data_IF_725247956374
#
_entry.id   IF_725247956374
#
_cell.length_a   1.000
_cell.length_b   1.000
_cell.length_c   1.000
_cell.angle_alpha   90.00
_cell.angle_beta   90.00
_cell.angle_gamma   90.00
#
_symmetry.space_group_name_H-M   'P 1'
#
loop_
_entity.id
_entity.type
_entity.pdbx_description
1 polymer ?
#
# COMPACT_ATOMS: atom_id res chain seq x y z
N UNK A 1 -13.90 33.03 -3.04
CA UNK A 1 -14.18 33.09 -4.15
C UNK A 1 -14.20 31.67 -5.36
N UNK A 2 -14.83 31.00 -5.51
CA UNK A 2 -14.65 29.60 -6.19
C UNK A 2 -14.10 29.95 -7.28
N UNK A 3 -13.17 29.31 -7.75
CA UNK A 3 -12.35 29.01 -8.86
C UNK A 3 -13.38 28.56 -10.02
N UNK A 4 -13.66 28.58 -11.25
CA UNK A 4 -14.39 27.96 -11.95
C UNK A 4 -14.34 26.32 -12.62
N UNK A 5 -14.57 25.55 -12.29
CA UNK A 5 -14.28 23.81 -12.48
C UNK A 5 -13.76 23.51 -13.93
N UNK A 6 -13.66 24.70 -15.19
CA UNK A 6 -12.86 24.20 -16.50
C UNK A 6 -11.74 24.98 -15.98
N UNK A 7 -11.05 25.23 -14.98
CA UNK A 7 -9.90 25.65 -14.65
C UNK A 7 -8.43 24.08 -14.32
N UNK A 8 -9.75 23.60 -13.55
CA UNK A 8 -8.82 22.56 -12.47
C UNK A 8 -8.70 21.38 -13.82
N UNK A 9 -9.70 20.82 -14.15
CA UNK A 9 -9.16 19.97 -15.10
C UNK A 9 -8.47 19.38 -16.05
N UNK A 10 -7.77 20.99 -16.65
CA UNK A 10 -6.18 20.91 -17.15
C UNK A 10 -5.15 20.93 -16.36
N UNK A 11 -5.23 21.51 -14.84
CA UNK A 11 -3.74 21.40 -14.01
C UNK A 11 -3.52 20.17 -13.63
N UNK A 12 -4.43 18.70 -13.88
CA UNK A 12 -4.67 17.42 -12.83
C UNK A 12 -3.56 16.54 -13.45
N UNK A 13 -2.78 16.56 -14.71
CA UNK A 13 -2.15 16.02 -15.83
C UNK A 13 -0.85 16.16 -15.56
N UNK A 14 0.20 15.19 -15.31
CA UNK A 14 1.38 15.29 -14.70
C UNK A 14 2.15 14.40 -14.94
N UNK A 15 3.50 14.19 -14.76
CA UNK A 15 4.45 12.80 -15.23
C UNK A 15 4.34 12.01 -14.41
N UNK A 16 3.96 12.40 -13.25
CA UNK A 16 3.46 11.21 -12.04
C UNK A 16 2.55 10.76 -12.61
N UNK A 17 0.91 11.41 -12.59
CA UNK A 17 -0.58 11.49 -12.31
C UNK A 17 -0.56 10.23 -13.52
N UNK A 18 0.49 10.43 -15.26
CA UNK A 18 0.60 9.91 -16.03
C UNK A 18 0.98 8.16 -15.51
N UNK A 19 1.86 8.31 -15.11
CA UNK A 19 2.78 6.86 -14.68
C UNK A 19 2.94 6.25 -13.61
N UNK A 20 2.19 6.96 -12.63
CA UNK A 20 2.01 5.87 -11.35
C UNK A 20 0.46 5.98 -10.84
N UNK A 21 0.26 4.68 -10.20
CA UNK A 21 -1.46 4.50 -10.08
C UNK A 21 -1.03 4.11 -8.69
N UNK A 22 -2.02 4.72 -8.02
CA UNK A 22 -2.14 4.32 -6.08
C UNK A 22 -2.70 2.64 -6.33
N UNK A 23 -2.49 1.81 -5.63
CA UNK A 23 -3.12 0.50 -5.16
C UNK A 23 -3.63 0.67 -3.27
N UNK A 24 -4.38 0.74 -3.22
CA UNK A 24 -5.51 0.92 -1.99
C UNK A 24 -5.82 -0.27 -1.34
N UNK A 25 -5.34 -1.06 -0.41
CA UNK A 25 -6.23 -2.48 -0.03
C UNK A 25 -7.26 -1.66 1.51
N UNK A 26 -8.29 -2.23 1.38
CA UNK A 26 -9.05 -2.03 2.52
C UNK A 26 -9.77 -3.65 2.89
N UNK A 27 -9.48 -3.83 4.09
CA UNK A 27 -10.87 -5.23 4.67
C UNK A 27 -11.12 -4.90 5.48
N UNK A 28 -12.21 -5.76 6.26
CA UNK A 28 -13.11 -5.27 7.32
C UNK A 28 -12.08 -4.71 9.16
N UNK A 29 -12.51 -3.68 9.11
CA UNK A 29 -11.95 -3.14 10.78
C UNK A 29 -12.55 -3.05 11.76
N UNK A 30 -12.39 -2.72 13.27
CA UNK A 30 -13.48 -2.64 14.19
C UNK A 30 -13.99 -1.41 14.01
N UNK A 31 -13.20 -0.16 13.52
CA UNK A 31 -13.87 1.01 12.86
C UNK A 31 -14.99 1.13 11.96
N UNK A 32 -15.30 0.08 11.45
CA UNK A 32 -16.73 -0.22 9.97
C UNK A 32 -17.54 0.17 10.68
N UNK A 33 -18.80 0.81 10.58
CA UNK A 33 -18.68 1.62 8.91
C UNK A 33 -18.26 2.80 9.09
N UNK A 34 -17.14 3.59 10.19
CA UNK A 34 -16.34 4.63 9.35
C UNK A 34 -15.60 4.49 8.37
N UNK A 35 -14.91 5.73 7.62
CA UNK A 35 -14.05 5.67 7.02
C UNK A 35 -12.86 6.28 7.33
N UNK A 36 -12.90 6.74 8.43
CA UNK A 36 -12.09 7.70 9.06
C UNK A 36 -10.26 7.53 9.08
N UNK A 37 -9.79 5.72 9.13
CA UNK A 37 -8.79 5.08 8.27
C UNK A 37 -8.30 5.52 7.43
N UNK A 38 -9.42 5.84 6.38
CA UNK A 38 -8.79 6.38 5.12
C UNK A 38 -8.95 8.13 4.81
N UNK A 39 -9.78 8.28 5.79
CA UNK A 39 -9.80 9.57 5.62
C UNK A 39 -8.74 10.42 6.47
N UNK A 40 -7.82 9.56 7.60
CA UNK A 40 -6.34 9.81 8.14
C UNK A 40 -5.61 9.75 7.11
N UNK A 41 -5.42 8.62 6.10
CA UNK A 41 -4.57 8.57 4.89
C UNK A 41 -4.37 9.79 3.96
N UNK A 42 -5.46 10.18 4.02
CA UNK A 42 -5.80 11.43 2.59
C UNK A 42 -6.03 12.10 2.93
N UNK A 43 -5.90 12.75 3.89
CA UNK A 43 -5.52 13.96 4.80
C UNK A 43 -4.18 14.16 4.97
N UNK A 44 -3.38 12.99 5.22
CA UNK A 44 -1.76 12.75 5.35
C UNK A 44 -1.22 13.37 3.43
N UNK A 45 -1.79 12.67 2.54
CA UNK A 45 -1.95 12.95 1.24
C UNK A 45 -1.86 14.22 1.31
N UNK A 46 -3.16 14.80 1.80
CA UNK A 46 -2.90 16.15 1.25
C UNK A 46 -2.00 17.25 1.86
N UNK A 47 -1.68 16.64 3.20
CA UNK A 47 -0.65 17.53 3.59
C UNK A 47 0.67 17.87 3.32
N UNK A 48 1.17 16.13 3.17
CA UNK A 48 2.69 15.81 2.42
C UNK A 48 3.21 15.37 0.99
N UNK A 49 2.00 14.86 0.07
CA UNK A 49 2.51 14.16 -1.16
C UNK A 49 1.09 14.78 -1.80
N UNK A 50 0.70 15.44 -2.19
CA UNK A 50 -1.14 16.04 -2.99
C UNK A 50 -0.87 15.93 -4.22
N UNK A 51 0.26 15.46 -4.52
CA UNK A 51 0.53 14.90 -6.57
C UNK A 51 0.27 13.20 -6.29
N UNK A 52 0.07 12.84 -4.69
CA UNK A 52 -0.62 11.53 -5.10
C UNK A 52 -2.03 11.37 -5.31
N UNK A 53 -3.28 12.64 -4.73
CA UNK A 53 -4.58 12.48 -5.11
C UNK A 53 -4.80 13.12 -6.65
N UNK A 54 -3.87 13.43 -7.74
CA UNK A 54 -3.91 13.72 -8.88
C UNK A 54 -3.54 11.95 -9.33
N UNK A 55 -3.18 10.90 -9.30
CA UNK A 55 -2.89 9.93 -9.75
C UNK A 55 -4.38 9.15 -9.90
N UNK A 56 -4.06 8.25 -10.85
CA UNK A 56 -4.89 7.24 -10.75
C UNK A 56 -5.14 6.29 -9.44
N UNK A 57 -6.18 5.80 -8.99
CA UNK A 57 -6.21 4.85 -7.72
C UNK A 57 -7.45 3.51 -8.14
N UNK A 58 -6.77 2.44 -7.64
CA UNK A 58 -7.26 0.92 -8.01
C UNK A 58 -7.36 1.06 -5.95
N UNK A 59 -9.17 0.43 -5.93
CA UNK A 59 -9.22 0.34 -4.40
C UNK A 59 -10.01 -0.47 -4.33
N UNK A 60 -9.07 -1.88 -3.93
CA UNK A 60 -9.63 -3.31 -3.11
C UNK A 60 -10.08 -3.61 -2.07
N UNK A 61 -11.18 -3.89 -1.83
CA UNK A 61 -12.59 -3.83 -1.07
C UNK A 61 -12.43 -5.54 -0.63
N UNK A 62 -11.40 -5.65 -0.06
CA UNK A 62 -11.37 -7.69 0.43
C UNK A 62 -12.08 -7.97 1.26
N UNK A 63 -12.95 -8.92 1.48
CA UNK A 63 -14.16 -8.97 2.49
C UNK A 63 -13.13 -10.47 3.16
N UNK A 64 -14.42 -10.95 4.07
CA UNK A 64 -13.81 -11.97 4.93
C UNK A 64 -14.28 -13.35 4.49
N UNK A 65 -13.78 -14.40 5.36
CA UNK A 65 -14.13 -15.66 5.38
C UNK A 65 -15.30 -15.96 6.08
N UNK A 66 -15.31 -15.88 7.22
CA UNK A 66 -16.51 -16.05 7.94
C UNK A 66 -16.70 -15.51 9.06
N UNK A 67 -18.81 -15.73 9.68
CA UNK A 67 -18.96 -14.32 10.80
C UNK A 67 -18.46 -15.16 12.19
N UNK A 68 -17.92 -15.08 13.08
CA UNK A 68 -17.43 -15.75 14.66
C UNK A 68 -18.15 -15.09 15.39
N UNK A 69 -17.71 -15.31 17.01
CA UNK A 69 -18.01 -14.76 18.28
C UNK A 69 -16.97 -13.19 18.69
N UNK A 70 -16.12 -13.67 17.83
CA UNK A 70 -14.63 -12.15 18.31
C UNK A 70 -14.15 -12.39 16.81
N UNK A 71 -13.67 -11.35 16.57
CA UNK A 71 -12.91 -10.56 15.34
C UNK A 71 -11.24 -11.06 15.25
N UNK A 72 -11.33 -12.02 14.14
CA UNK A 72 -9.61 -12.86 14.10
C UNK A 72 -9.26 -12.26 12.19
N UNK A 73 -9.06 -10.85 12.46
CA UNK A 73 -9.46 -10.00 11.55
C UNK A 73 -7.87 -10.73 9.99
N UNK A 74 -6.85 -11.05 10.89
CA UNK A 74 -5.77 -11.95 10.66
C UNK A 74 -5.85 -13.11 9.62
N UNK A 75 -6.83 -13.84 10.14
CA UNK A 75 -7.29 -14.93 9.40
C UNK A 75 -8.86 -14.82 9.05
N UNK A 76 -9.30 -13.86 8.59
CA UNK A 76 -10.68 -13.58 8.31
C UNK A 76 -11.76 -13.53 8.55
N UNK A 77 -11.94 -13.62 9.73
CA UNK A 77 -13.20 -13.87 10.98
C UNK A 77 -13.37 -12.14 11.44
N UNK A 78 -14.77 -12.14 11.51
CA UNK A 78 -15.63 -11.17 11.77
C UNK A 78 -16.47 -11.13 12.67
N UNK A 79 -17.00 -9.95 13.57
CA UNK A 79 -18.41 -10.65 14.27
C UNK A 79 -19.73 -10.21 13.68
N UNK A 80 -20.58 -10.70 13.70
CA UNK A 80 -21.80 -10.70 13.34
C UNK A 80 -22.37 -8.71 12.68
N UNK A 81 -21.92 -8.28 13.91
CA UNK A 81 -21.63 -6.48 13.65
C UNK A 81 -20.99 -6.37 12.81
N UNK A 82 -19.47 -6.17 12.49
CA UNK A 82 -18.57 -6.00 11.66
C UNK A 82 -19.24 -6.62 10.41
N UNK A 83 -20.31 -7.85 10.29
CA UNK A 83 -20.25 -8.57 8.92
C UNK A 83 -21.72 -7.41 8.10
N UNK A 84 -22.31 -6.99 8.92
CA UNK A 84 -23.96 -5.92 8.84
C UNK A 84 -23.18 -4.53 8.67
N UNK A 85 -21.67 -3.96 9.39
CA UNK A 85 -21.29 -2.71 9.59
C UNK A 85 -20.30 -2.75 7.78
N UNK A 86 -19.90 -4.10 7.06
CA UNK A 86 -18.74 -4.23 5.75
C UNK A 86 -19.57 -3.26 4.60
N UNK A 87 -20.93 -3.78 4.30
CA UNK A 87 -21.39 -3.33 3.19
C UNK A 87 -21.60 -1.99 3.55
N UNK A 88 -21.80 -1.42 4.59
CA UNK A 88 -22.10 0.60 4.61
C UNK A 88 -20.24 0.99 4.65
N UNK A 89 -20.15 0.59 4.84
CA UNK A 89 -18.06 0.57 5.03
C UNK A 89 -18.00 0.95 3.41
N UNK A 90 -18.06 -0.15 2.75
CA UNK A 90 -17.60 -0.03 1.15
C UNK A 90 -18.34 1.58 0.48
N UNK A 91 -19.53 1.26 0.51
CA UNK A 91 -20.43 2.55 -0.15
C UNK A 91 -19.74 3.84 0.53
N UNK A 92 -19.67 3.98 1.40
CA UNK A 92 -19.00 5.54 2.52
C UNK A 92 -17.30 5.54 2.37
N UNK A 93 -16.63 4.00 1.80
CA UNK A 93 -15.52 4.59 1.16
C UNK A 93 -15.31 4.86 -0.22
N UNK A 94 -16.30 4.50 -1.01
CA UNK A 94 -16.11 4.64 -2.63
C UNK A 94 -16.53 6.28 -2.27
N UNK A 95 -18.08 6.53 -2.10
CA UNK A 95 -17.95 7.84 -1.38
C UNK A 95 -16.61 8.72 -1.57
N UNK A 96 -15.76 8.53 -0.50
CA UNK A 96 -14.64 9.08 -0.06
C UNK A 96 -13.62 9.16 -1.01
N UNK A 97 -13.45 8.03 -1.36
CA UNK A 97 -12.62 8.01 -2.84
C UNK A 97 -13.25 9.13 -4.14
N UNK A 98 -13.88 8.82 -4.60
CA UNK A 98 -14.51 9.39 -5.86
C UNK A 98 -14.76 11.04 -4.99
N UNK A 99 -14.66 11.25 -4.25
CA UNK A 99 -14.52 13.07 -3.72
C UNK A 99 -13.30 13.20 -3.63
N UNK A 100 -12.14 12.67 -3.33
CA UNK A 100 -10.76 12.88 -3.16
C UNK A 100 -9.72 12.55 -4.25
N UNK A 101 -10.55 11.46 -5.05
CA UNK A 101 -9.44 11.54 -6.45
C UNK A 101 -10.52 12.10 -7.44
N UNK A 102 -11.74 12.04 -7.87
CA UNK A 102 -12.19 12.20 -8.69
C UNK A 102 -12.75 13.87 -8.58
N UNK A 103 -13.01 14.57 -7.53
CA UNK A 103 -13.75 15.81 -7.07
C UNK A 103 -15.00 15.74 -7.74
N UNK A 104 -15.84 14.61 -7.49
CA UNK A 104 -17.03 14.53 -8.40
C UNK A 104 -18.06 13.97 -6.90
N UNK A 105 -19.09 13.93 -7.41
CA UNK A 105 -20.19 13.46 -6.00
C UNK A 105 -20.25 12.20 -6.22
N UNK A 106 -21.91 11.69 -5.43
CA UNK A 106 -22.24 10.10 -5.72
C UNK A 106 -22.51 9.65 -6.79
N UNK A 107 -23.13 10.82 -7.96
CA UNK A 107 -23.42 10.28 -8.80
C UNK A 107 -22.69 10.15 -10.16
N UNK A 108 -21.39 9.45 -10.11
CA UNK A 108 -20.36 9.71 -11.30
C UNK A 108 -21.08 8.39 -12.23
N UNK A 109 -20.87 8.29 -13.44
CA UNK A 109 -21.30 7.55 -14.29
C UNK A 109 -20.18 6.00 -14.14
N UNK A 110 -20.19 4.86 -14.25
CA UNK A 110 -18.87 3.84 -13.60
C UNK A 110 -19.49 3.00 -14.42
N UNK A 111 -18.23 2.42 -15.41
CA UNK A 111 -17.95 1.04 -16.00
C UNK A 111 -18.28 0.20 -15.25
N UNK A 112 -18.73 -1.16 -15.00
CA UNK A 112 -19.02 -2.30 -14.26
C UNK A 112 -18.67 -3.75 -15.00
N UNK A 113 -17.99 -4.00 -14.49
CA UNK A 113 -17.51 -5.34 -15.05
C UNK A 113 -17.12 -6.83 -14.22
N UNK A 114 -17.87 -8.11 -14.43
CA UNK A 114 -17.67 -8.93 -13.56
C UNK A 114 -16.07 -10.02 -14.29
N UNK A 115 -14.93 -9.86 -13.52
CA UNK A 115 -13.75 -11.12 -13.69
C UNK A 115 -13.41 -12.00 -12.65
N UNK A 116 -12.71 -12.80 -12.85
CA UNK A 116 -12.13 -13.45 -11.97
C UNK A 116 -10.37 -13.30 -11.62
N UNK A 117 -10.22 -13.50 -10.09
CA UNK A 117 -9.35 -13.39 -9.32
C UNK A 117 -8.84 -14.81 -9.27
N UNK A 118 -7.50 -14.96 -9.48
CA UNK A 118 -6.89 -16.39 -8.96
C UNK A 118 -6.84 -16.63 -7.77
N UNK A 119 -6.74 -18.02 -7.47
CA UNK A 119 -6.56 -18.52 -5.97
C UNK A 119 -4.82 -18.92 -5.98
N UNK A 120 -4.31 -18.70 -4.86
CA UNK A 120 -3.36 -19.06 -4.84
C UNK A 120 -2.90 -20.13 -4.18
N UNK A 121 -3.69 -21.32 -5.08
CA UNK A 121 -3.48 -22.39 -5.19
C UNK A 121 -3.76 -23.74 -6.04
N UNK A 122 -3.03 -24.56 -6.00
CA UNK A 122 -3.70 -25.73 -7.18
C UNK A 122 -4.68 -25.77 -7.51
N UNK A 123 -5.87 -26.05 -6.54
CA UNK A 123 -7.09 -25.97 -6.29
C UNK A 123 -7.54 -27.64 -6.14
N UNK A 124 -8.73 -28.02 -6.53
CA UNK A 124 -9.27 -29.42 -6.19
C UNK A 124 -9.10 -29.91 -7.77
N UNK A 125 -9.04 -31.05 -7.85
CA UNK A 125 -8.98 -31.62 -9.61
C UNK A 125 -10.40 -31.39 -10.44
N UNK A 126 -10.69 -30.39 -10.89
CA UNK A 126 -11.79 -30.08 -11.59
C UNK A 126 -12.68 -29.07 -11.40
N UNK A 127 -11.88 -27.97 -10.54
CA UNK A 127 -12.58 -26.72 -10.29
C UNK A 127 -12.20 -25.66 -10.51
N UNK A 128 -12.16 -24.53 -11.17
CA UNK A 128 -11.81 -23.36 -11.55
C UNK A 128 -11.04 -23.14 -10.31
N UNK A 129 -9.91 -22.39 -10.23
CA UNK A 129 -9.03 -22.29 -9.02
C UNK A 129 -8.95 -20.67 -9.33
N UNK A 130 -10.04 -20.16 -9.05
CA UNK A 130 -10.70 -18.39 -9.39
C UNK A 130 -12.05 -18.06 -8.39
N UNK A 131 -11.96 -16.96 -8.17
CA UNK A 131 -13.16 -16.42 -7.28
C UNK A 131 -13.90 -15.01 -8.00
N UNK A 132 -14.85 -15.19 -8.39
CA UNK A 132 -15.19 -13.49 -9.19
C UNK A 132 -14.91 -12.49 -8.25
N UNK A 133 -14.55 -11.54 -8.98
CA UNK A 133 -14.90 -10.11 -8.45
C UNK A 133 -15.73 -9.06 -9.39
N UNK A 134 -16.18 -8.31 -8.76
CA UNK A 134 -16.92 -6.85 -9.48
C UNK A 134 -15.35 -5.81 -9.99
N UNK A 135 -15.59 -5.37 -10.76
CA UNK A 135 -14.78 -4.29 -11.12
C UNK A 135 -15.80 -3.31 -11.60
N UNK A 136 -15.69 -1.94 -11.00
CA UNK A 136 -16.15 -0.66 -11.27
C UNK A 136 -15.29 0.19 -11.32
N UNK A 137 -15.40 1.01 -12.74
CA UNK A 137 -14.14 1.92 -12.67
C UNK A 137 -15.15 3.41 -13.39
N UNK A 138 -14.56 4.73 -13.11
CA UNK A 138 -15.14 5.88 -13.64
C UNK A 138 -14.56 5.53 -15.44
N UNK A 139 -15.39 6.35 -15.94
CA UNK A 139 -14.92 6.52 -17.69
C UNK A 139 -13.84 6.97 -17.87
N UNK A 140 -13.34 7.82 -16.90
CA UNK A 140 -11.81 7.96 -17.53
C UNK A 140 -10.55 7.17 -17.22
N UNK A 141 -11.27 6.21 -16.38
CA UNK A 141 -10.40 4.95 -15.32
C UNK A 141 -9.29 5.23 -14.04
N UNK A 142 -9.70 6.80 -13.86
CA UNK A 142 -9.28 7.51 -12.64
C UNK A 142 -9.62 6.89 -11.25
N UNK A 143 -10.82 6.12 -11.09
CA UNK A 143 -10.72 5.23 -10.07
C UNK A 143 -11.81 4.21 -10.46
N UNK A 144 -10.72 2.88 -9.82
CA UNK A 144 -11.37 1.94 -9.79
C UNK A 144 -11.78 0.67 -8.81
N UNK A 145 -12.38 0.43 -8.25
CA UNK A 145 -12.99 -0.61 -7.36
C UNK A 145 -13.07 -1.69 -7.65
N UNK A 146 -12.37 -2.86 -6.58
CA UNK A 146 -12.46 -4.43 -6.86
C UNK A 146 -13.30 -4.39 -5.60
N UNK A 147 -14.03 -5.77 -5.88
CA UNK A 147 -14.90 -5.99 -4.99
C UNK A 147 -14.73 -7.80 -5.11
N UNK A 148 -13.90 -8.59 -4.41
CA UNK A 148 -14.26 -10.05 -4.73
C UNK A 148 -15.40 -10.45 -3.82
N UNK A 149 -15.67 -11.45 -4.12
CA UNK A 149 -16.89 -12.46 -3.98
C UNK A 149 -16.70 -13.27 -2.32
N UNK A 150 -15.36 -13.27 -2.33
CA UNK A 150 -14.69 -14.20 -1.91
C UNK A 150 -13.23 -13.82 -1.21
N UNK A 151 -13.04 -13.91 0.26
CA UNK A 151 -11.84 -13.18 1.02
C UNK A 151 -10.61 -13.51 -0.03
N UNK A 152 -9.68 -12.73 -0.64
CA UNK A 152 -8.60 -12.65 -1.43
C UNK A 152 -7.15 -13.00 -0.37
N UNK A 153 -7.33 -12.49 0.97
CA UNK A 153 -6.37 -11.51 1.40
C UNK A 153 -5.21 -10.22 0.88
N UNK A 154 -4.39 -9.69 2.06
CA UNK A 154 -3.94 -8.70 0.97
C UNK A 154 -2.41 -8.98 -0.01
N UNK A 155 -1.75 -10.37 -0.03
CA UNK A 155 -1.34 -10.48 -1.04
C UNK A 155 -2.17 -10.52 -2.63
N UNK A 156 -3.18 -11.52 -2.79
CA UNK A 156 -3.77 -11.88 -4.04
C UNK A 156 -4.54 -10.38 -4.04
N UNK A 157 -5.23 -9.64 -3.67
CA UNK A 157 -5.85 -8.38 -3.33
C UNK A 157 -4.79 -7.13 -4.36
N UNK A 158 -3.65 -7.09 -3.81
CA UNK A 158 -2.77 -6.60 -4.54
C UNK A 158 -2.10 -7.12 -6.18
N UNK A 159 -2.63 -8.35 -6.32
CA UNK A 159 -2.17 -8.84 -7.29
C UNK A 159 -3.46 -8.63 -8.65
N UNK A 160 -4.46 -8.93 -7.96
CA UNK A 160 -5.91 -8.38 -8.46
C UNK A 160 -5.30 -6.89 -8.78
N UNK A 161 -5.41 -5.79 -8.09
CA UNK A 161 -5.01 -4.10 -8.62
C UNK A 161 -4.31 -4.30 -9.68
N UNK A 162 -2.84 -4.97 -9.70
CA UNK A 162 -1.71 -5.06 -10.46
C UNK A 162 -2.36 -4.99 -11.59
N UNK A 163 -3.15 -6.36 -11.92
CA UNK A 163 -3.62 -6.71 -13.15
C UNK A 163 -4.94 -5.83 -14.02
N UNK A 164 -5.18 -4.95 -13.11
CA UNK A 164 -5.92 -3.60 -13.59
C UNK A 164 -4.98 -2.18 -13.89
N UNK A 165 -4.07 -2.33 -13.10
CA UNK A 165 -2.96 -1.25 -13.47
C UNK A 165 -2.31 -0.47 -15.17
N UNK A 166 -2.57 0.55 -15.74
CA UNK A 166 -1.73 0.45 -16.65
C UNK A 166 -0.50 1.29 -16.95
N UNK A 167 -0.27 2.01 -15.51
CA UNK A 167 1.18 2.56 -15.03
C UNK A 167 1.90 2.03 -15.20
N UNK A 168 3.28 1.93 -15.61
CA UNK A 168 4.47 1.57 -15.08
C UNK A 168 5.08 1.60 -14.10
N UNK A 169 4.43 2.20 -12.75
CA UNK A 169 4.64 1.84 -11.76
C UNK A 169 3.28 2.13 -11.11
N UNK A 170 3.74 1.76 -9.53
CA UNK A 170 3.07 1.80 -8.69
C UNK A 170 3.10 2.08 -7.43
N UNK A 171 2.02 2.82 -6.40
CA UNK A 171 2.21 2.90 -5.06
C UNK A 171 1.40 2.35 -4.36
N UNK A 172 1.52 1.42 -3.27
CA UNK A 172 1.00 0.52 -2.79
C UNK A 172 1.07 0.74 -0.95
N UNK A 173 -0.05 1.05 -0.97
CA UNK A 173 -1.39 1.63 0.63
C UNK A 173 -1.90 0.58 1.20
N UNK A 174 -1.84 0.35 2.37
CA UNK A 174 -2.78 -0.57 3.03
C UNK A 174 -3.22 0.96 4.23
N UNK A 175 -4.70 0.29 3.96
CA UNK A 175 -5.44 1.32 4.97
C UNK A 175 -5.17 1.86 6.49
N UNK A 176 -4.14 1.42 7.24
CA UNK A 176 -3.54 1.39 8.09
C UNK A 176 -2.04 2.25 8.63
N UNK A 177 -1.79 2.72 7.61
CA UNK A 177 -0.49 3.42 7.04
C UNK A 177 -0.61 4.83 6.93
N UNK A 178 -0.13 5.93 7.63
CA UNK A 178 -0.43 7.55 7.24
C UNK A 178 1.33 7.69 6.75
N UNK A 179 1.16 8.84 6.31
CA UNK A 179 2.40 9.59 6.03
C UNK A 179 2.30 10.52 7.38
N UNK A 180 3.58 10.78 7.83
CA UNK A 180 3.96 11.77 8.46
C UNK A 180 4.94 12.95 8.11
N UNK A 181 5.67 12.46 6.89
CA UNK A 181 6.70 13.44 6.31
C UNK A 181 6.01 13.77 4.82
N UNK A 182 6.42 15.22 4.15
CA UNK A 182 6.39 15.11 2.38
C UNK A 182 7.57 13.92 2.03
N UNK A 183 7.62 13.14 0.94
CA UNK A 183 7.93 12.14 0.10
C UNK A 183 8.37 12.71 -1.17
N UNK A 184 9.47 12.82 -1.71
CA UNK A 184 9.73 13.36 -2.90
C UNK A 184 9.69 12.08 -3.88
N UNK A 185 8.32 12.17 -4.09
CA UNK A 185 7.66 11.24 -4.90
C UNK A 185 8.60 11.39 -6.49
N UNK A 186 8.09 12.51 -7.16
CA UNK A 186 8.83 12.94 -8.79
C UNK A 186 9.88 12.07 -8.28
N UNK A 187 11.04 12.57 -7.63
CA UNK A 187 12.43 12.29 -7.96
C UNK A 187 12.70 10.79 -7.39
N UNK A 188 12.02 10.63 -6.73
CA UNK A 188 12.41 8.60 -6.67
C UNK A 188 12.00 7.97 -7.83
N UNK A 189 10.62 8.59 -8.40
CA UNK A 189 9.88 8.00 -9.77
C UNK A 189 11.09 7.90 -10.95
N UNK A 190 12.20 9.28 -10.86
CA UNK A 190 12.81 9.84 -11.67
C UNK A 190 14.36 9.12 -11.58
N UNK A 191 14.73 8.69 -10.10
CA UNK A 191 15.84 8.30 -10.00
C UNK A 191 15.02 6.49 -10.69
N UNK A 192 14.09 6.29 -10.40
CA UNK A 192 13.77 4.97 -10.70
C UNK A 192 13.62 4.60 -12.35
N UNK A 193 13.58 5.51 -12.89
CA UNK A 193 13.40 5.66 -14.73
C UNK A 193 15.08 5.70 -14.95
N UNK A 194 15.55 6.61 -14.44
CA UNK A 194 17.08 6.82 -14.59
C UNK A 194 17.50 5.51 -14.53
N UNK A 195 17.75 4.73 -13.43
CA UNK A 195 18.43 3.19 -13.29
C UNK A 195 17.63 1.94 -13.76
N UNK A 196 16.50 2.32 -14.89
CA UNK A 196 15.94 0.94 -15.94
C UNK A 196 17.06 0.30 -16.61
N UNK A 197 18.20 0.90 -16.86
CA UNK A 197 19.11 0.63 -18.07
C UNK A 197 20.52 -0.11 -16.62
N UNK A 198 20.82 0.81 -15.43
CA UNK A 198 21.88 0.43 -14.67
C UNK A 198 21.25 -1.23 -14.69
N UNK A 199 22.84 -1.72 -14.79
CA UNK A 199 23.16 -3.19 -14.70
C UNK A 199 23.49 -3.33 -13.18
N UNK A 200 24.40 -2.13 -12.55
CA UNK A 200 24.90 -2.52 -10.87
C UNK A 200 23.69 -2.20 -10.01
N UNK A 201 22.83 -1.11 -10.24
CA UNK A 201 22.48 -0.53 -9.23
C UNK A 201 20.58 -0.02 -9.65
N UNK A 202 19.81 -1.11 -10.66
CA UNK A 202 18.45 -0.99 -10.75
C UNK A 202 17.61 -0.89 -9.32
N UNK A 203 16.65 0.05 -9.49
CA UNK A 203 16.09 0.88 -8.19
C UNK A 203 14.30 0.23 -9.44
N UNK A 204 13.88 -1.25 -8.56
CA UNK A 204 12.84 -1.66 -9.43
C UNK A 204 11.76 -0.84 -8.05
N UNK A 205 12.22 -1.24 -6.66
CA UNK A 205 11.42 -1.26 -5.83
C UNK A 205 11.68 -0.51 -4.82
N UNK A 206 10.92 1.32 -4.02
CA UNK A 206 11.46 1.56 -2.95
C UNK A 206 10.33 1.37 -1.67
N UNK A 207 11.10 0.94 -0.87
CA UNK A 207 9.66 1.41 0.60
C UNK A 207 10.27 2.66 1.35
N UNK A 208 9.05 2.75 1.81
CA UNK A 208 9.33 3.66 3.13
C UNK A 208 9.44 3.81 4.43
N UNK A 209 10.31 4.02 5.15
CA UNK A 209 10.72 3.82 6.54
C UNK A 209 9.54 4.03 7.44
N UNK A 210 9.47 2.99 8.03
CA UNK A 210 8.29 2.90 9.52
C UNK A 210 9.72 2.61 10.98
N UNK A 211 8.76 2.89 11.99
CA UNK A 211 10.05 2.61 13.11
C UNK A 211 10.73 1.59 12.91
N UNK A 212 10.46 0.58 12.84
CA UNK A 212 11.42 -0.51 12.64
C UNK A 212 12.45 -0.83 11.65
N UNK A 213 12.88 0.78 10.46
CA UNK A 213 13.68 0.28 9.77
C UNK A 213 14.33 1.49 9.84
N UNK A 214 14.40 2.53 10.83
CA UNK A 214 15.41 3.67 11.64
C UNK A 214 16.25 2.64 11.49
N UNK A 215 17.74 3.56 11.38
CA UNK A 215 18.66 2.76 10.94
C UNK A 215 18.90 1.72 10.71
N UNK A 216 18.64 1.77 9.71
CA UNK A 216 18.30 0.02 8.94
C UNK A 216 19.89 -0.47 8.11
N UNK A 217 20.33 0.25 7.98
CA UNK A 217 21.83 -0.19 7.34
C UNK A 217 22.75 -0.59 7.99
N UNK A 218 22.12 0.01 9.45
CA UNK A 218 23.90 -0.05 10.23
C UNK A 218 23.03 -1.50 11.65
N UNK A 219 21.96 -1.74 11.28
CA UNK A 219 21.55 -2.85 12.37
C UNK A 219 21.94 -4.52 11.80
N UNK A 220 21.47 -5.02 12.89
CA UNK A 220 21.73 -6.16 12.87
C UNK A 220 21.29 -7.46 11.73
N UNK A 221 20.21 -6.78 11.80
CA UNK A 221 19.58 -7.47 9.90
C UNK A 221 20.29 -6.82 9.05
N UNK A 222 21.11 -6.52 9.03
CA UNK A 222 22.00 -6.54 7.64
C UNK A 222 23.66 -6.34 8.26
N UNK A 223 24.38 -5.72 9.05
CA UNK A 223 25.50 -6.00 9.92
C UNK A 223 25.97 -7.73 10.27
N UNK A 224 25.02 -8.39 10.66
CA UNK A 224 25.61 -9.36 10.88
C UNK A 224 25.77 -10.76 9.64
N UNK A 225 25.60 -10.14 8.36
CA UNK A 225 25.68 -11.07 7.19
C UNK A 225 26.26 -10.33 6.10
N UNK A 226 27.78 -11.15 5.83
CA UNK A 226 28.94 -10.51 5.04
C UNK A 226 28.35 -9.79 3.48
N UNK A 227 27.30 -10.29 2.67
CA UNK A 227 26.92 -9.81 1.62
C UNK A 227 25.96 -8.96 1.66
N UNK A 228 25.06 -8.80 3.04
CA UNK A 228 24.18 -7.59 2.91
C UNK A 228 24.97 -6.01 3.12
N UNK A 229 26.07 -6.94 4.24
CA UNK A 229 26.98 -5.07 4.35
C UNK A 229 27.77 -4.98 2.93
N UNK A 230 28.16 -6.09 2.47
CA UNK A 230 29.20 -5.58 1.20
C UNK A 230 27.84 -4.77 0.17
N UNK A 231 26.94 -5.62 0.10
CA UNK A 231 25.65 -4.88 -1.01
C UNK A 231 25.39 -3.10 -0.09
N UNK A 232 25.49 -3.24 1.07
CA UNK A 232 24.99 -1.60 1.81
C UNK A 232 26.50 -0.98 1.09
N UNK A 233 27.77 -1.18 1.52
CA UNK A 233 28.67 -0.32 1.25
C UNK A 233 29.17 0.35 0.48
N UNK A 234 28.79 -0.89 -1.14
CA UNK A 234 28.57 -0.67 -2.39
C UNK A 234 27.41 0.42 -3.04
N UNK A 235 26.66 0.13 -2.52
CA UNK A 235 25.58 0.40 -3.02
C UNK A 235 25.12 1.91 -2.31
N UNK A 236 24.94 2.08 -1.24
CA UNK A 236 24.07 3.20 -0.38
C UNK A 236 24.40 4.31 -1.21
N UNK A 237 24.05 4.91 -1.86
CA UNK A 237 24.13 6.46 -1.58
C UNK A 237 23.08 7.58 -1.64
N UNK A 238 23.61 8.39 -2.55
CA UNK A 238 22.70 9.83 -3.04
C UNK A 238 22.30 9.40 -4.48
N UNK A 239 20.90 9.41 -4.59
CA UNK A 239 20.98 9.70 -6.34
C UNK A 239 21.10 11.01 -6.97
N UNK A 240 21.44 11.15 -8.12
CA UNK A 240 21.11 12.79 -8.54
C UNK A 240 19.44 12.53 -9.24
N UNK A 241 18.47 13.66 -9.32
CA UNK A 241 17.85 13.57 -9.92
C UNK A 241 17.90 14.65 -10.86
N UNK A 242 17.02 14.57 -12.38
CA UNK A 242 17.35 15.24 -13.72
C UNK A 242 16.53 16.07 -13.61
N UNK A 243 15.42 16.78 -12.95
CA UNK A 243 14.50 17.77 -12.79
C UNK A 243 15.21 18.54 -12.01
N UNK A 244 16.13 18.29 -10.72
CA UNK A 244 16.15 19.08 -9.59
C UNK A 244 17.92 18.66 -9.46
N UNK A 245 18.78 19.41 -9.87
CA UNK A 245 20.51 18.93 -10.04
C UNK A 245 20.90 18.75 -8.15
N UNK A 246 19.87 20.10 -7.64
CA UNK A 246 20.32 20.04 -5.90
C UNK A 246 19.78 19.25 -5.34
N UNK A 247 18.81 18.41 -5.65
CA UNK A 247 18.25 17.52 -5.25
C UNK A 247 18.74 15.86 -5.50
N UNK A 248 19.15 15.60 -4.42
CA UNK A 248 19.13 13.76 -4.52
C UNK A 248 18.25 13.05 -3.71
N UNK A 249 17.97 11.80 -3.91
CA UNK A 249 17.47 10.75 -3.28
C UNK A 249 18.56 9.89 -2.70
N UNK A 250 18.25 9.75 -1.00
CA UNK A 250 19.07 9.31 -0.36
C UNK A 250 18.43 7.89 -0.23
N UNK A 251 19.15 6.53 -0.54
CA UNK A 251 18.77 5.23 -0.75
C UNK A 251 20.18 4.46 -0.09
N UNK A 252 19.43 3.74 0.53
CA UNK A 252 19.69 2.06 1.02
C UNK A 252 19.13 1.06 0.80
N UNK A 253 20.35 0.43 0.43
CA UNK A 253 19.91 -1.22 -0.10
C UNK A 253 19.11 -2.22 0.70
N UNK A 254 17.88 -2.71 0.74
CA UNK A 254 17.15 -3.31 1.28
C UNK A 254 16.52 -4.75 1.10
N UNK A 255 16.69 -5.33 2.67
CA UNK A 255 17.05 -6.88 1.92
C UNK A 255 15.57 -7.60 2.87
N UNK A 256 14.33 -7.07 2.09
CA UNK A 256 13.22 -7.41 2.20
C UNK A 256 12.09 -6.53 1.65
N UNK A 257 11.22 -8.07 1.59
CA UNK A 257 9.80 -7.17 0.48
C UNK A 257 9.00 -7.15 1.35
N UNK A 258 8.44 -5.68 2.51
CA UNK A 258 7.69 -5.55 2.43
C UNK A 258 6.07 -5.16 2.15
N UNK A 259 5.16 -4.87 2.86
CA UNK A 259 3.79 -4.90 2.81
C UNK A 259 3.54 -3.25 2.72
N UNK A 260 4.40 -2.54 3.36
CA UNK A 260 4.39 -1.02 3.98
C UNK A 260 4.12 -0.18 2.47
N UNK A 261 3.90 1.15 2.96
CA UNK A 261 3.96 2.02 1.62
C UNK A 261 5.15 1.73 0.76
N UNK A 262 4.71 2.13 -0.23
CA UNK A 262 6.17 1.68 -1.50
C UNK A 262 5.56 1.97 -2.61
N UNK A 263 6.77 2.69 -3.32
CA UNK A 263 6.62 2.84 -5.12
C UNK A 263 7.08 1.11 -5.52
N UNK A 264 6.41 0.87 -6.47
CA UNK A 264 7.53 -0.06 -7.22
C UNK A 264 7.41 -0.43 -9.05
N UNK A 265 8.40 -1.02 -9.72
CA UNK A 265 7.40 -0.99 -10.98
C UNK A 265 6.66 -2.14 -11.16
N UNK A 266 5.42 -1.64 -11.96
CA UNK A 266 4.46 -2.53 -11.89
C UNK A 266 4.89 -4.02 -12.57
N UNK A 267 5.80 -4.14 -13.62
CA UNK A 267 6.12 -5.77 -14.52
C UNK A 267 7.19 -5.95 -13.54
N UNK A 268 7.87 -5.32 -12.77
CA UNK A 268 9.03 -6.03 -11.80
C UNK A 268 8.42 -6.86 -10.48
N UNK A 269 6.95 -5.75 -10.03
CA UNK A 269 6.31 -6.25 -9.24
C UNK A 269 5.60 -7.42 -9.27
N UNK A 270 5.07 -7.75 -10.44
CA UNK A 270 4.65 -8.97 -11.16
C UNK A 270 5.45 -9.91 -11.25
N UNK A 271 7.04 -10.22 -11.74
CA UNK A 271 7.13 -10.92 -12.10
C UNK A 271 7.94 -11.15 -11.07
N UNK A 272 8.29 -10.70 -9.85
CA UNK A 272 9.12 -11.05 -8.83
C UNK A 272 8.25 -11.74 -7.64
N UNK A 273 7.18 -11.13 -7.14
CA UNK A 273 6.18 -11.00 -6.33
C UNK A 273 5.23 -12.21 -7.09
N UNK A 274 4.53 -12.43 -8.11
CA UNK A 274 3.58 -13.12 -8.77
C UNK A 274 4.00 -13.68 -10.29
N UNK A 275 5.33 -14.35 -9.90
CA UNK A 275 5.75 -15.17 -11.35
C UNK A 275 4.76 -16.30 -11.59
N UNK A 276 3.81 -17.17 -10.78
CA UNK A 276 2.76 -17.91 -11.25
C UNK A 276 1.37 -17.70 -10.61
N UNK A 277 0.90 -18.41 -10.97
CA UNK A 277 -1.04 -18.29 -9.96
C UNK A 277 -0.13 -18.66 -8.65
N UNK A 278 0.84 -19.42 -8.01
CA UNK A 278 0.79 -20.20 -7.31
C UNK A 278 1.74 -19.70 -6.05
N UNK A 279 2.42 -18.30 -7.00
CA UNK A 279 3.50 -17.42 -5.59
C UNK A 279 2.79 -16.84 -4.42
N UNK A 280 1.59 -17.34 -4.88
CA UNK A 280 1.05 -16.44 -3.31
C UNK A 280 -0.24 -16.54 -2.71
N UNK A 281 -0.01 -17.81 -1.68
CA UNK A 281 -1.43 -18.30 -1.04
C UNK A 281 -2.22 -17.55 -0.74
N UNK A 282 -3.54 -17.62 -0.74
CA UNK A 282 -4.78 -17.16 -0.23
C UNK A 282 -4.67 -16.66 0.89
N UNK A 283 -5.00 -15.38 1.79
CA UNK A 283 -4.91 -15.19 2.84
C UNK A 283 -3.37 -14.77 3.49
N UNK A 284 -2.57 -14.97 2.57
CA UNK A 284 -1.14 -14.95 3.13
C UNK A 284 -0.37 -12.99 2.64
N UNK A 285 0.26 -12.38 3.38
CA UNK A 285 0.93 -11.13 3.15
C UNK A 285 1.85 -11.59 2.31
N UNK A 286 2.29 -10.93 1.76
CA UNK A 286 3.62 -10.63 0.82
C UNK A 286 4.94 -10.55 1.48
N UNK A 287 5.09 -9.64 2.56
CA UNK A 287 6.21 -9.43 3.51
C UNK A 287 6.37 -11.10 4.66
N UNK A 288 5.37 -11.94 4.53
CA UNK A 288 5.23 -12.70 5.30
C UNK A 288 6.14 -14.73 4.46
N UNK A 289 5.69 -14.61 3.10
CA UNK A 289 6.41 -15.50 2.19
C UNK A 289 7.35 -14.67 1.36
N UNK A 290 6.87 -13.94 0.30
CA UNK A 290 8.17 -13.19 -0.69
C UNK A 290 8.99 -12.32 0.33
N UNK A 291 8.77 -12.01 1.05
CA UNK A 291 9.88 -11.05 2.26
C UNK A 291 10.94 -11.96 2.34
N UNK A 292 10.49 -12.82 2.83
CA UNK A 292 11.84 -13.94 3.43
C UNK A 292 12.46 -14.47 2.84
N UNK A 293 11.61 -15.21 1.38
CA UNK A 293 12.47 -15.95 0.25
C UNK A 293 13.39 -14.69 -0.47
N UNK A 294 13.14 -13.39 -0.28
CA UNK A 294 13.99 -12.17 -1.15
C UNK A 294 14.82 -11.68 -0.08
N UNK A 295 14.81 -12.38 1.18
CA UNK A 295 15.96 -12.11 2.20
C UNK A 295 16.63 -13.37 2.25
N UNK A 296 16.53 -14.23 2.11
CA UNK A 296 17.35 -15.42 1.64
C UNK A 296 18.10 -15.37 0.86
N UNK A 297 17.53 -15.00 -0.29
CA UNK A 297 18.33 -15.20 -1.54
C UNK A 297 19.07 -13.80 -1.79
N UNK A 298 19.11 -12.86 -1.35
CA UNK A 298 19.95 -11.44 -0.92
C UNK A 298 20.99 -11.69 0.28
N UNK A 299 21.42 -12.87 1.36
CA UNK A 299 22.18 -13.33 1.89
C UNK A 299 23.23 -14.25 1.16
N UNK A 300 22.85 -15.02 -0.05
CA UNK A 300 23.58 -15.18 -0.81
C UNK A 300 23.75 -14.24 -2.24
N UNK A 301 24.52 -13.02 -2.35
CA UNK A 301 24.10 -12.23 -3.14
C UNK A 301 23.01 -11.94 -3.86
N UNK A 302 21.95 -12.20 -3.83
CA UNK A 302 21.46 -12.06 -5.05
C UNK A 302 20.31 -11.02 -5.15
N UNK A 303 20.82 -10.12 -4.95
CA UNK A 303 20.37 -8.47 -4.73
C UNK A 303 19.83 -7.63 -5.56
N UNK A 304 20.38 -7.67 -6.58
CA UNK A 304 20.19 -7.13 -8.47
C UNK A 304 18.82 -7.83 -8.65
N UNK A 305 18.37 -9.09 -8.45
CA UNK A 305 17.87 -9.50 -8.61
C UNK A 305 15.83 -9.10 -7.95
N UNK A 306 16.21 -8.51 -6.75
CA UNK A 306 14.92 -8.08 -6.43
C UNK A 306 14.95 -6.31 -6.28
N UNK A 307 16.25 -5.77 -6.80
CA UNK A 307 16.40 -4.61 -6.46
C UNK A 307 15.87 -3.89 -5.48
N UNK A 308 15.79 -4.12 -4.50
CA UNK A 308 14.71 -3.70 -3.36
C UNK A 308 15.80 -2.57 -2.44
N UNK A 309 15.12 -0.93 -2.21
CA UNK A 309 15.66 0.18 -1.83
C UNK A 309 14.87 0.10 -0.56
N UNK A 310 15.43 1.48 0.02
CA UNK A 310 15.17 1.50 1.25
C UNK A 310 14.89 3.32 1.15
N UNK A 311 13.95 3.96 1.07
CA UNK A 311 14.05 5.89 1.11
C UNK A 311 14.82 5.93 2.85
N UNK A 312 15.88 6.36 2.41
CA UNK A 312 17.21 6.65 3.99
C UNK A 312 17.31 7.96 4.04
N UNK A 313 16.26 9.25 4.46
CA UNK A 313 16.74 10.28 4.93
C UNK A 313 17.42 10.36 5.84
N UNK A 314 17.95 11.81 6.04
CA UNK A 314 18.87 12.07 7.59
C UNK A 314 19.98 10.53 7.84
N UNK A 315 20.31 9.90 6.78
CA UNK A 315 20.70 8.34 7.23
C UNK A 315 19.84 7.74 8.30
N UNK A 316 18.54 7.84 7.39
CA UNK A 316 17.40 6.47 8.08
C UNK A 316 17.37 6.97 9.75
N UNK A 317 17.06 7.91 10.03
CA UNK A 317 17.17 8.64 11.58
C UNK A 317 15.44 9.24 11.21
N UNK A 318 14.96 9.53 10.01
CA UNK A 318 13.60 10.25 9.75
C UNK A 318 12.78 8.96 9.38
N UNK A 319 11.58 9.30 10.16
CA UNK A 319 10.52 8.32 10.29
C UNK A 319 9.49 8.98 8.60
N UNK A 320 9.03 8.06 7.78
CA UNK A 320 8.25 8.60 7.23
C UNK A 320 6.65 8.34 7.34
N UNK A 321 6.40 7.04 7.85
CA UNK A 321 5.33 6.10 7.65
C UNK A 321 4.97 6.29 9.75
N UNK A 322 3.79 6.09 9.49
CA UNK A 322 2.74 5.84 10.94
C UNK A 322 1.62 5.14 10.94
N UNK A 323 2.26 3.57 11.73
CA UNK A 323 1.03 2.55 11.71
C UNK A 323 -0.39 2.83 12.41
N UNK A 324 -1.77 2.84 11.97
CA UNK A 324 -2.51 3.75 12.66
C UNK A 324 -3.29 2.19 13.54
N UNK A 325 -3.19 0.67 13.63
CA UNK A 325 -3.38 0.09 14.03
C UNK A 325 -4.99 -0.65 13.94
N UNK A 326 -5.12 -0.58 12.44
CA UNK A 326 -6.48 -0.81 11.89
C UNK A 326 -7.24 -1.97 12.55
N UNK A 327 -6.51 -2.96 12.59
CA UNK A 327 -6.96 -3.75 13.86
C UNK A 327 -7.67 -4.25 14.71
N UNK A 328 -6.95 -2.89 15.45
CA UNK A 328 -7.10 -2.81 16.78
C UNK A 328 -7.89 -1.54 16.94
N UNK A 329 -8.12 -0.62 16.73
CA UNK A 329 -8.57 0.71 16.46
C UNK A 329 -9.90 1.01 16.12
N UNK A 330 -10.98 1.63 16.79
CA UNK A 330 -12.03 1.25 16.94
C UNK A 330 -12.91 3.21 16.38
N UNK A 331 -12.25 3.50 16.10
CA UNK A 331 -12.58 5.08 15.95
C UNK A 331 -11.89 6.30 16.73
N UNK A 332 -11.99 7.46 16.38
CA UNK A 332 -11.63 8.71 17.86
C UNK A 332 -12.66 8.64 18.65
N UNK A 333 -13.68 8.15 18.62
CA UNK A 333 -14.91 8.37 19.43
C UNK A 333 -14.38 7.43 20.21
N UNK A 334 -14.36 6.15 19.84
CA UNK A 334 -14.47 4.64 20.54
C UNK A 334 -13.06 5.18 21.57
N UNK A 335 -11.91 5.25 21.17
CA UNK A 335 -10.99 5.62 21.48
C UNK A 335 -10.78 6.31 22.82
N UNK A 336 -11.54 7.98 22.65
CA UNK A 336 -11.78 8.65 23.91
C UNK A 336 -12.57 8.15 24.74
N UNK A 337 -13.48 7.59 24.24
CA UNK A 337 -14.42 7.01 25.61
C UNK A 337 -13.64 5.98 26.17
N UNK A 338 -12.87 5.06 25.85
CA UNK A 338 -11.39 3.98 26.32
C UNK A 338 -10.76 4.81 27.08
N UNK A 339 -10.38 5.62 26.92
CA UNK A 339 -9.34 6.61 27.94
C UNK A 339 -10.14 7.31 28.52
N UNK A 340 -11.08 7.51 28.64
CA UNK A 340 -12.09 8.40 29.62
C UNK A 340 -12.48 7.22 30.76
N UNK A 341 -12.62 6.05 30.12
CA UNK A 341 -13.23 5.00 31.23
C UNK A 341 -11.73 4.37 31.66
N UNK A 342 -10.89 4.34 31.27
CA UNK A 342 -9.26 4.04 31.85
C UNK A 342 -8.90 5.74 33.05
N UNK A 343 -9.82 6.65 32.61
CA UNK A 343 -8.87 7.73 33.34
C UNK A 343 -9.86 7.75 35.01
N UNK A 344 -11.24 6.81 34.54
CA UNK A 344 -12.24 6.92 35.56
C UNK A 344 -11.58 5.80 36.49
N UNK A 345 -11.36 4.54 36.20
CA UNK A 345 -10.68 3.51 36.57
C UNK A 345 -9.92 3.49 37.71
N UNK A 346 -8.74 4.30 36.95
CA UNK A 346 -7.90 4.58 37.51
C UNK A 346 -7.75 6.24 38.37
N UNK A 347 -8.73 6.76 38.50
CA UNK A 347 -8.81 8.11 39.11
C UNK A 347 -9.63 7.27 40.58
N UNK A 348 -10.20 6.46 40.84
CA UNK A 348 -10.82 5.77 41.61
C UNK A 348 -9.64 5.24 42.68
N UNK A 349 -8.70 4.93 41.95
CA UNK A 349 -7.36 4.08 43.41
C UNK A 349 -7.00 5.29 43.80
N UNK A 350 -6.98 6.72 44.02
CA UNK A 350 -6.54 7.39 44.53
C UNK A 350 -6.88 8.40 45.71
N UNK A 351 -8.22 7.95 46.58
CA UNK A 351 -8.45 8.38 47.44
C UNK A 351 -8.71 7.28 48.34
#
# INVERSE_FOLDING_TARGET
>A
MAQPLSARAESRSGPTSDSLTIILTTSPTPSAPSTELLDTIFGSYRKYCPTLLNCRVVVVFDTFVDVAPANRLKKGYVTAEGAANWPIYKQNAQKLVLREFADVGEDVPMVAEELQAEWGSPGPPGKDNATAYSLKRTVDRRVTFIEPSERLGFGLAVRSALRAVETPYVWVQQHDWKLDITIPVESIMEVMVASDADEIAPVKYVCLPSIRLLAYATSNHVTSFPELRKFTTALKRNFPTSSRPDETVPLTPLFFWHDKTHIASTAHYLQRVFPSRLAMPRGAFIEDHIGQRARNQMKEGQWKKWACWLYYPENGQQLCLVHLKGRTWRGTEAEKKKIEAFRLENGSLTR
#
